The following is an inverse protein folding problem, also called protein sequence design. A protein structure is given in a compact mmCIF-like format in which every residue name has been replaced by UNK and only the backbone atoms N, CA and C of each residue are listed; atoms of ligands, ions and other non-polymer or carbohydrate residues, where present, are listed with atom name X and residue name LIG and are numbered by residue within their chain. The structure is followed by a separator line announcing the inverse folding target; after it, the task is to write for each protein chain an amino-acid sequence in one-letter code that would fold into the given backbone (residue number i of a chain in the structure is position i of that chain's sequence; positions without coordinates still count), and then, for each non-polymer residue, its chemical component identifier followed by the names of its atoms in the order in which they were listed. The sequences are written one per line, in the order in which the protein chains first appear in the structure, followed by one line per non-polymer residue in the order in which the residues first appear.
data_IF_496799874192
#
_entry.id   IF_496799874192
#
_cell.length_a   1.000
_cell.length_b   1.000
_cell.length_c   1.000
_cell.angle_alpha   90.00
_cell.angle_beta   90.00
_cell.angle_gamma   90.00
#
_symmetry.space_group_name_H-M   'P 1'
#
loop_
_entity.id
_entity.type
_entity.pdbx_description
1 polymer ?
#
# COMPACT_ATOMS: atom_id res chain seq x y z
N UNK A 1 -14.27 -26.76 -18.41
CA UNK A 1 -15.42 -26.96 -18.79
C UNK A 1 -15.83 -28.02 -19.86
N UNK A 2 -17.16 -29.16 -19.19
CA UNK A 2 -17.41 -29.73 -20.03
C UNK A 2 -18.48 -29.79 -21.58
N UNK A 3 -18.39 -30.57 -22.31
CA UNK A 3 -19.39 -29.66 -23.94
C UNK A 3 -20.35 -29.73 -23.59
N UNK A 4 -21.12 -30.84 -22.57
CA UNK A 4 -22.88 -30.53 -22.09
C UNK A 4 -22.91 -28.93 -21.06
N UNK A 5 -21.69 -28.22 -20.72
CA UNK A 5 -21.70 -27.41 -20.18
C UNK A 5 -21.70 -26.38 -20.75
N UNK A 6 -21.21 -26.21 -21.81
CA UNK A 6 -20.71 -25.52 -22.85
C UNK A 6 -22.31 -25.28 -23.58
N UNK A 7 -22.99 -26.38 -23.75
CA UNK A 7 -23.90 -26.49 -24.70
C UNK A 7 -25.18 -25.59 -24.03
N UNK A 8 -25.02 -26.24 -22.52
CA UNK A 8 -26.48 -25.59 -21.70
C UNK A 8 -25.86 -24.02 -21.36
N UNK A 9 -24.73 -23.67 -21.17
CA UNK A 9 -24.52 -21.94 -21.54
C UNK A 9 -24.95 -21.35 -22.23
N UNK A 10 -25.13 -21.81 -23.51
CA UNK A 10 -25.37 -21.33 -24.79
C UNK A 10 -27.24 -20.78 -24.62
N UNK A 11 -27.64 -22.17 -24.41
CA UNK A 11 -29.23 -21.67 -24.01
C UNK A 11 -29.84 -21.26 -23.06
N UNK A 12 -29.01 -21.18 -22.12
CA UNK A 12 -29.04 -20.39 -20.96
C UNK A 12 -29.05 -18.20 -20.70
N UNK A 13 -27.87 -18.43 -22.29
CA UNK A 13 -27.74 -16.82 -21.97
C UNK A 13 -28.53 -15.75 -22.76
N UNK A 14 -29.53 -16.64 -23.68
CA UNK A 14 -31.23 -15.17 -23.15
C UNK A 14 -31.84 -15.01 -22.38
N UNK A 15 -32.09 -16.04 -21.65
CA UNK A 15 -32.64 -16.18 -20.21
C UNK A 15 -32.15 -15.13 -19.21
N UNK A 16 -30.32 -15.51 -19.40
CA UNK A 16 -29.48 -14.78 -18.22
C UNK A 16 -29.67 -13.49 -18.72
N UNK A 17 -29.98 -12.83 -19.98
CA UNK A 17 -29.74 -11.40 -20.68
C UNK A 17 -30.99 -10.72 -19.53
N UNK A 18 -32.11 -11.50 -19.94
CA UNK A 18 -33.62 -11.32 -19.56
C UNK A 18 -33.67 -10.95 -17.95
N UNK A 19 -32.83 -11.80 -17.01
CA UNK A 19 -32.87 -11.34 -15.82
C UNK A 19 -32.11 -10.68 -15.45
N UNK A 20 -31.08 -10.11 -15.90
CA UNK A 20 -30.47 -8.75 -16.00
C UNK A 20 -31.23 -7.82 -16.29
N UNK A 21 -31.67 -7.66 -17.21
CA UNK A 21 -32.19 -6.61 -17.58
C UNK A 21 -33.85 -6.56 -16.72
N UNK A 22 -34.38 -7.20 -15.43
CA UNK A 22 -35.75 -7.39 -15.55
C UNK A 22 -36.55 -7.33 -16.52
N UNK A 23 -36.54 -8.11 -17.65
CA UNK A 23 -36.88 -8.05 -18.46
C UNK A 23 -38.28 -9.78 -18.52
N UNK A 24 -39.41 -9.68 -18.26
CA UNK A 24 -40.52 -11.10 -18.17
C UNK A 24 -40.14 -11.31 -16.71
N UNK A 25 -40.99 -12.84 -16.63
CA UNK A 25 -41.50 -13.04 -15.31
C UNK A 25 -39.99 -13.71 -15.10
N UNK A 26 -39.57 -13.13 -13.61
CA UNK A 26 -38.44 -13.48 -13.23
C UNK A 26 -38.24 -14.27 -11.39
N UNK A 27 -38.56 -15.23 -11.07
CA UNK A 27 -38.98 -15.50 -9.94
C UNK A 27 -38.06 -15.01 -9.07
N UNK A 28 -38.43 -14.61 -7.75
CA UNK A 28 -37.68 -13.91 -6.89
C UNK A 28 -37.92 -14.56 -5.20
N UNK A 29 -37.19 -15.04 -4.71
CA UNK A 29 -36.69 -15.64 -3.39
C UNK A 29 -36.44 -14.66 -2.15
N UNK A 30 -37.56 -13.76 -1.45
CA UNK A 30 -36.67 -12.95 -0.66
C UNK A 30 -36.12 -13.12 0.21
N UNK A 31 -36.17 -14.68 0.78
CA UNK A 31 -35.88 -15.61 1.58
C UNK A 31 -34.04 -15.88 1.55
N UNK A 32 -34.13 -16.47 0.11
CA UNK A 32 -32.44 -17.06 -0.45
C UNK A 32 -31.98 -15.81 -0.65
N UNK A 33 -32.62 -14.55 -1.40
CA UNK A 33 -31.75 -13.52 -1.43
C UNK A 33 -31.19 -12.70 0.09
N UNK A 34 -31.73 -12.54 1.17
CA UNK A 34 -31.19 -12.16 2.02
C UNK A 34 -29.99 -12.84 2.67
N UNK A 35 -30.43 -14.39 2.37
CA UNK A 35 -29.56 -15.27 3.10
C UNK A 35 -28.02 -15.40 2.38
N UNK A 36 -28.44 -15.09 0.91
CA UNK A 36 -27.09 -14.82 -0.37
C UNK A 36 -26.03 -13.45 -0.08
N UNK A 37 -27.31 -12.80 0.10
CA UNK A 37 -26.29 -11.35 0.74
C UNK A 37 -24.86 -11.35 2.36
N UNK A 38 -25.74 -11.96 2.55
CA UNK A 38 -25.37 -12.38 4.16
C UNK A 38 -24.03 -13.41 3.65
N UNK A 39 -24.09 -14.31 3.06
CA UNK A 39 -22.94 -15.17 2.74
C UNK A 39 -22.34 -14.39 1.77
N UNK A 40 -22.36 -13.86 0.65
CA UNK A 40 -21.02 -13.06 0.18
C UNK A 40 -20.61 -11.80 1.43
N UNK A 41 -21.07 -11.17 2.09
CA UNK A 41 -20.73 -10.47 3.08
C UNK A 41 -19.14 -11.21 4.41
N UNK A 42 -19.81 -12.85 4.51
CA UNK A 42 -19.03 -13.77 5.14
C UNK A 42 -18.35 -14.12 4.09
N UNK A 43 -18.47 -14.00 2.78
CA UNK A 43 -17.25 -14.55 2.32
C UNK A 43 -16.30 -13.91 2.02
N UNK A 44 -16.25 -12.41 1.57
CA UNK A 44 -15.51 -11.42 2.00
C UNK A 44 -14.65 -11.21 3.27
N UNK A 45 -15.36 -10.93 3.80
CA UNK A 45 -14.89 -10.42 5.56
C UNK A 45 -13.52 -12.29 5.85
N UNK A 46 -14.16 -13.30 5.87
CA UNK A 46 -13.39 -14.32 5.87
C UNK A 46 -12.38 -13.81 5.06
N UNK A 47 -12.00 -13.50 3.87
CA UNK A 47 -11.02 -13.51 2.91
C UNK A 47 -9.85 -12.38 3.19
N UNK A 48 -10.75 -11.30 3.91
CA UNK A 48 -10.35 -9.94 4.50
C UNK A 48 -9.49 -10.28 5.78
N UNK A 49 -9.62 -11.44 6.45
CA UNK A 49 -9.10 -11.94 7.84
C UNK A 49 -8.20 -12.45 7.53
N UNK A 50 -8.74 -13.58 6.69
CA UNK A 50 -7.10 -14.56 6.15
C UNK A 50 -6.23 -13.81 5.44
N UNK A 51 -6.47 -12.30 4.52
CA UNK A 51 -5.45 -11.45 3.92
C UNK A 51 -4.52 -10.90 5.20
N UNK A 52 -5.49 -10.10 5.91
CA UNK A 52 -5.00 -9.27 7.15
C UNK A 52 -3.97 -9.73 7.43
N UNK A 53 -4.39 -11.10 8.47
CA UNK A 53 -3.59 -12.33 9.04
C UNK A 53 -2.35 -12.45 8.27
N UNK A 54 -2.64 -12.66 7.38
CA UNK A 54 -1.38 -13.03 6.44
C UNK A 54 -0.12 -12.04 6.43
N UNK A 55 -0.75 -11.26 5.80
CA UNK A 55 0.30 -10.07 6.08
C UNK A 55 0.95 -9.32 6.70
N UNK A 56 0.00 -9.50 8.31
CA UNK A 56 0.19 -9.34 9.22
C UNK A 56 2.28 -9.96 10.03
N UNK A 57 1.49 -11.65 9.45
CA UNK A 57 2.54 -12.42 9.98
C UNK A 57 3.64 -11.90 8.95
N UNK A 58 3.70 -12.04 7.82
CA UNK A 58 4.77 -11.18 6.65
C UNK A 58 5.40 -10.26 7.15
N UNK A 59 4.31 -9.24 7.48
CA UNK A 59 5.07 -8.17 7.75
C UNK A 59 6.06 -8.15 8.94
N UNK A 60 5.96 -8.76 9.90
CA UNK A 60 6.43 -8.85 11.15
C UNK A 60 7.86 -9.51 11.18
N UNK A 61 8.24 -10.35 10.03
CA UNK A 61 8.95 -10.98 9.53
C UNK A 61 10.08 -10.52 8.74
N UNK A 62 9.46 -9.61 7.64
CA UNK A 62 9.89 -8.83 7.24
C UNK A 62 10.53 -7.45 7.70
N UNK A 63 10.14 -6.69 8.76
CA UNK A 63 10.41 -5.62 9.58
C UNK A 63 11.63 -6.53 10.28
N UNK A 64 12.41 -7.69 11.16
CA UNK A 64 13.08 -7.98 11.26
C UNK A 64 14.13 -8.07 10.58
N UNK A 65 14.27 -9.01 9.30
CA UNK A 65 14.94 -9.35 7.92
C UNK A 65 15.51 -7.60 7.43
N UNK A 66 14.64 -6.90 7.34
CA UNK A 66 15.37 -4.97 7.02
C UNK A 66 15.96 -4.68 8.27
N UNK A 67 15.91 -4.71 9.74
CA UNK A 67 16.56 -4.27 10.68
C UNK A 67 17.94 -5.06 10.46
N UNK A 68 17.92 -6.17 10.13
CA UNK A 68 19.48 -6.49 10.08
C UNK A 68 20.15 -6.21 9.21
N UNK A 69 19.02 -6.25 7.86
CA UNK A 69 20.02 -5.95 6.49
C UNK A 69 20.44 -4.56 6.95
N UNK A 70 19.47 -3.49 7.56
CA UNK A 70 19.91 -2.21 7.89
C UNK A 70 21.24 -2.29 8.50
N UNK A 71 21.60 -3.16 9.43
CA UNK A 71 22.62 -3.32 10.20
C UNK A 71 23.82 -3.49 9.77
N UNK A 72 23.79 -4.49 8.80
CA UNK A 72 24.62 -5.07 7.11
C UNK A 72 25.44 -3.66 7.25
N UNK A 73 24.72 -3.37 6.14
CA UNK A 73 24.47 -2.20 5.16
C UNK A 73 25.48 -0.61 5.77
N UNK A 74 25.18 -0.36 7.39
CA UNK A 74 25.61 0.23 7.94
C UNK A 74 27.23 -0.06 8.31
N UNK A 75 27.13 -1.46 8.89
CA UNK A 75 28.68 -2.04 8.79
C UNK A 75 29.74 -1.76 7.68
N UNK A 76 28.88 -2.38 6.45
CA UNK A 76 29.79 -2.60 5.44
C UNK A 76 30.50 -0.89 4.79
N UNK A 77 29.68 0.34 5.12
CA UNK A 77 29.87 1.91 5.32
C UNK A 77 31.05 1.59 5.94
N UNK A 78 31.11 1.22 7.64
CA UNK A 78 32.26 1.28 8.52
C UNK A 78 33.22 1.10 7.83
N UNK A 79 33.20 -0.18 7.20
CA UNK A 79 34.51 -0.67 6.37
C UNK A 79 35.31 -0.19 5.93
N UNK A 80 36.94 -0.28 6.41
CA UNK A 80 38.12 0.75 5.97
C UNK A 80 37.75 0.17 3.86
N UNK A 81 37.97 1.49 3.40
CA UNK A 81 38.19 1.24 2.04
C UNK A 81 40.24 0.71 1.66
N UNK A 82 39.61 -0.47 1.24
CA UNK A 82 40.93 -1.58 1.09
C UNK A 82 41.44 -0.89 -0.04
N UNK A 83 42.68 -0.38 0.34
CA UNK A 83 43.69 0.40 -0.63
C UNK A 83 44.52 -0.51 -1.68
N UNK A 84 44.93 -0.09 -2.43
CA UNK A 84 45.75 -0.94 -3.57
C UNK A 84 47.07 -1.35 -2.84
N UNK A 85 47.34 -2.91 -3.08
CA UNK A 85 48.08 -3.33 -3.11
C UNK A 85 49.59 -3.17 -2.53
N UNK A 86 49.62 -2.22 -3.78
CA UNK A 86 50.58 -1.81 -3.77
C UNK A 86 50.82 -0.07 -3.83
N UNK A 87 50.46 0.38 -2.63
CA UNK A 87 50.53 1.19 -2.00
C UNK A 87 50.72 1.42 -0.17
N UNK A 88 51.95 1.32 0.13
CA UNK A 88 52.09 1.15 1.89
C UNK A 88 51.15 1.97 3.02
N UNK A 89 51.05 3.13 2.02
CA UNK A 89 49.87 4.34 2.86
C UNK A 89 48.74 4.00 2.60
N UNK A 90 48.20 2.70 1.94
CA UNK A 90 47.06 2.43 2.06
C UNK A 90 46.33 1.15 2.83
N UNK A 91 47.17 1.03 4.01
CA UNK A 91 46.95 0.09 5.23
C UNK A 91 46.87 0.67 6.23
N UNK A 92 46.23 2.24 6.67
CA UNK A 92 45.65 2.67 7.51
C UNK A 92 44.53 2.59 7.48
N UNK A 93 43.68 1.58 8.65
CA UNK A 93 42.86 1.49 8.94
C UNK A 93 42.03 3.01 9.55
N UNK A 94 41.41 3.61 8.45
CA UNK A 94 40.45 4.95 8.40
C UNK A 94 39.26 4.00 8.85
N UNK A 95 38.81 2.98 9.54
CA UNK A 95 37.56 2.46 9.98
C UNK A 95 36.85 2.55 11.12
N UNK A 96 35.64 2.87 11.72
CA UNK A 96 34.81 2.95 12.66
C UNK A 96 34.85 1.27 13.35
N UNK A 97 35.82 0.86 13.96
CA UNK A 97 35.84 -0.86 14.74
C UNK A 97 34.38 -1.17 15.60
N UNK A 98 34.44 0.40 16.26
CA UNK A 98 33.33 -0.15 17.28
C UNK A 98 32.05 0.52 16.98
N UNK A 99 31.65 1.27 15.81
CA UNK A 99 30.56 1.17 15.28
C UNK A 99 30.32 0.07 13.98
N UNK A 100 31.16 -0.78 13.75
CA UNK A 100 31.02 -2.10 13.34
C UNK A 100 30.71 -2.87 14.46
N UNK A 101 31.66 -3.15 15.14
CA UNK A 101 30.60 -3.86 16.73
C UNK A 101 29.70 -3.74 17.04
N UNK A 102 29.40 -2.12 17.31
CA UNK A 102 27.76 -2.41 17.24
C UNK A 102 26.69 -2.61 16.05
N UNK A 103 27.17 -2.49 15.11
CA UNK A 103 26.18 -3.55 14.19
C UNK A 103 26.18 -4.92 14.56
N UNK A 104 27.18 -5.53 14.71
CA UNK A 104 27.07 -6.88 14.84
C UNK A 104 26.31 -7.34 16.22
N UNK A 105 26.41 -6.26 16.99
CA UNK A 105 25.48 -6.70 18.55
C UNK A 105 24.44 -6.11 18.03
N UNK A 106 23.89 -5.59 17.37
CA UNK A 106 22.48 -5.19 16.69
C UNK A 106 22.15 -6.19 15.98
N UNK A 107 22.32 -6.66 15.10
CA UNK A 107 22.08 -7.85 14.16
C UNK A 107 21.89 -9.00 15.56
N UNK A 108 23.06 -9.07 15.95
CA UNK A 108 22.53 -10.62 16.91
C UNK A 108 21.32 -10.49 18.30
N UNK A 109 21.40 -9.16 18.47
CA UNK A 109 19.96 -8.54 19.12
C UNK A 109 18.38 -9.00 18.61
N UNK A 110 18.36 -8.42 17.13
CA UNK A 110 17.24 -8.72 15.96
C UNK A 110 17.27 -10.12 15.29
N UNK A 111 18.44 -11.12 15.48
CA UNK A 111 18.03 -12.25 15.36
C UNK A 111 17.49 -13.09 16.02
N UNK A 112 18.26 -12.88 17.56
CA UNK A 112 17.61 -13.66 19.00
C UNK A 112 15.83 -13.22 19.06
N UNK A 113 15.59 -12.05 18.95
CA UNK A 113 14.43 -11.50 19.10
C UNK A 113 13.35 -12.64 17.53
N UNK A 114 13.89 -12.56 16.39
CA UNK A 114 13.26 -13.44 15.55
C UNK A 114 12.91 -14.49 15.91
N UNK A 115 13.96 -15.43 16.39
CA UNK A 115 14.25 -16.74 16.70
C UNK A 115 13.03 -16.84 18.63
N UNK A 116 13.19 -16.04 18.74
CA UNK A 116 12.19 -15.74 20.37
C UNK A 116 10.54 -15.47 19.81
N UNK A 117 10.25 -14.48 18.79
CA UNK A 117 8.60 -14.48 18.61
C UNK A 117 7.91 -15.28 17.28
N UNK A 118 9.39 -16.57 16.80
CA UNK A 118 8.55 -17.59 15.73
C UNK A 118 7.68 -18.87 16.67
N UNK A 119 7.65 -18.88 17.75
CA UNK A 119 6.88 -19.18 18.57
C UNK A 119 5.01 -18.52 18.26
N UNK A 120 5.03 -17.40 18.67
CA UNK A 120 4.69 -16.20 18.79
C UNK A 120 3.30 -16.01 16.89
N UNK A 121 4.63 -15.95 15.91
CA UNK A 121 4.12 -16.15 15.01
C UNK A 121 3.61 -17.56 14.21
N UNK A 122 3.98 -18.59 14.44
CA UNK A 122 3.87 -20.34 14.12
C UNK A 122 2.11 -20.55 14.97
N UNK A 123 1.91 -19.92 16.17
CA UNK A 123 0.49 -19.59 16.61
C UNK A 123 -0.59 -18.70 15.71
N UNK A 124 -0.11 -17.40 15.57
CA UNK A 124 -0.69 -17.11 14.31
C UNK A 124 -1.43 -17.89 12.89
N UNK A 125 0.04 -18.52 12.40
CA UNK A 125 -0.09 -19.13 11.07
C UNK A 125 -1.53 -20.44 11.53
N UNK A 126 -0.93 -21.22 12.79
CA UNK A 126 -1.59 -22.70 13.01
C UNK A 126 -3.30 -22.25 13.66
N UNK A 127 -3.29 -20.89 14.28
CA UNK A 127 -5.06 -21.14 14.49
C UNK A 127 -5.53 -19.68 14.55
N UNK A 128 -5.48 -18.71 13.55
CA UNK A 128 -5.71 -17.88 12.48
C UNK A 128 -5.80 -18.34 11.14
N UNK A 129 -4.61 -18.36 10.43
CA UNK A 129 -4.13 -18.32 9.18
C UNK A 129 -5.09 -19.71 8.64
N UNK A 130 -4.57 -20.89 9.02
CA UNK A 130 -4.86 -21.99 8.70
C UNK A 130 -6.49 -22.40 9.06
N UNK A 131 -7.66 -21.95 10.06
CA UNK A 131 -8.49 -22.35 10.64
C UNK A 131 -9.54 -21.32 9.11
N UNK A 132 -9.03 -19.97 9.11
CA UNK A 132 -9.71 -19.27 7.55
C UNK A 132 -9.39 -19.66 6.41
N UNK A 133 -8.82 -20.43 6.15
CA UNK A 133 -8.41 -21.34 4.97
C UNK A 133 -9.42 -22.46 5.05
N UNK A 134 -9.51 -23.24 5.86
CA UNK A 134 -10.63 -24.21 6.17
C UNK A 134 -11.81 -23.81 5.70
N UNK A 135 -11.81 -22.44 6.53
CA UNK A 135 -13.81 -22.01 6.19
C UNK A 135 -13.72 -21.48 4.72
N UNK A 136 -12.78 -20.50 4.11
CA UNK A 136 -12.52 -20.52 2.91
C UNK A 136 -13.21 -21.38 1.93
N UNK A 137 -12.45 -22.47 2.02
CA UNK A 137 -12.64 -23.73 0.97
C UNK A 137 -13.90 -24.68 1.53
N UNK A 138 -14.60 -24.32 2.67
CA UNK A 138 -16.07 -24.25 2.82
C UNK A 138 -17.00 -23.62 1.96
N UNK A 139 -17.26 -22.22 2.18
CA UNK A 139 -17.52 -21.30 1.48
C UNK A 139 -17.21 -21.55 -0.05
N UNK A 140 -16.20 -22.03 -0.83
CA UNK A 140 -16.19 -22.17 -2.29
C UNK A 140 -16.89 -23.37 -2.21
N UNK A 141 -17.36 -24.10 -1.38
CA UNK A 141 -18.62 -25.75 -2.07
C UNK A 141 -19.71 -24.81 -1.90
N UNK A 142 -20.07 -24.26 -0.81
CA UNK A 142 -21.30 -23.72 -0.87
C UNK A 142 -21.96 -22.76 -1.93
N UNK A 143 -20.66 -21.96 -2.50
CA UNK A 143 -20.69 -21.19 -3.76
C UNK A 143 -21.00 -21.83 -4.71
N UNK A 144 -20.52 -22.63 -5.00
CA UNK A 144 -20.70 -23.95 -6.20
C UNK A 144 -21.99 -24.64 -6.17
N UNK A 145 -22.64 -24.68 -4.61
CA UNK A 145 -23.81 -25.10 -4.87
C UNK A 145 -24.94 -23.55 -5.30
N UNK A 146 -24.82 -22.75 -4.69
CA UNK A 146 -25.35 -21.64 -5.21
C UNK A 146 -25.52 -21.45 -6.34
N UNK A 147 -24.34 -21.19 -7.19
CA UNK A 147 -24.02 -21.38 -9.08
C UNK A 147 -24.88 -22.24 -9.29
N UNK A 148 -25.62 -23.75 -8.59
CA UNK A 148 -25.55 -24.76 -9.41
C UNK A 148 -27.48 -24.13 -9.41
N UNK A 149 -28.11 -23.65 -7.85
CA UNK A 149 -29.57 -23.27 -7.85
C UNK A 149 -29.77 -21.99 -8.97
N UNK A 150 -29.03 -20.92 -8.92
CA UNK A 150 -29.21 -20.38 -9.92
C UNK A 150 -29.39 -20.74 -11.63
N UNK A 151 -28.28 -21.53 -12.12
CA UNK A 151 -28.67 -22.33 -13.24
C UNK A 151 -29.79 -23.17 -13.03
N UNK A 152 -30.53 -23.42 -12.23
CA UNK A 152 -31.59 -24.09 -12.12
C UNK A 152 -32.88 -23.34 -11.83
N UNK A 153 -33.25 -22.14 -11.34
CA UNK A 153 -33.36 -21.21 -11.44
C UNK A 153 -33.62 -20.55 -12.79
N UNK A 154 -32.96 -20.31 -12.90
CA UNK A 154 -32.90 -20.00 -14.86
C UNK A 154 -33.35 -20.81 -16.05
N UNK A 155 -33.26 -22.62 -15.55
CA UNK A 155 -34.05 -23.15 -16.34
C UNK A 155 -34.91 -23.37 -16.13
N UNK A 156 -35.53 -23.15 -14.77
CA UNK A 156 -37.17 -23.19 -14.81
C UNK A 156 -37.86 -21.93 -15.10
N UNK A 157 -37.44 -20.54 -14.93
CA UNK A 157 -38.07 -19.66 -15.75
C UNK A 157 -37.76 -19.68 -17.09
N UNK A 158 -37.00 -20.18 -17.94
CA UNK A 158 -37.34 -20.86 -19.35
C UNK A 158 -38.15 -21.46 -19.59
N UNK A 159 -38.28 -22.28 -18.69
CA UNK A 159 -39.17 -24.19 -18.91
C UNK A 159 -40.91 -23.25 -18.94
N UNK A 160 -41.17 -22.58 -18.02
CA UNK A 160 -42.22 -22.27 -17.64
C UNK A 160 -42.51 -20.34 -18.71
N UNK A 161 -41.58 -19.88 -19.11
CA UNK A 161 -41.39 -18.76 -20.31
C UNK A 161 -41.88 -19.78 -21.30
N UNK A 162 -41.45 -20.65 -21.41
CA UNK A 162 -41.87 -21.80 -22.70
C UNK A 162 -43.22 -22.52 -22.91
N UNK A 163 -43.64 -22.77 -21.83
CA UNK A 163 -44.74 -23.34 -21.58
C UNK A 163 -46.12 -22.37 -21.39
N UNK A 164 -45.92 -21.08 -21.04
CA UNK A 164 -46.65 -20.18 -21.16
C UNK A 164 -47.08 -19.75 -22.87
N UNK A 165 -45.95 -19.94 -23.42
CA UNK A 165 -46.12 -19.12 -25.31
C UNK A 165 -46.91 -20.29 -25.74
N UNK A 166 -46.79 -21.45 -25.17
CA UNK A 166 -47.70 -22.69 -26.39
C UNK A 166 -48.99 -22.37 -25.74
N UNK A 167 -49.13 -22.44 -24.47
CA UNK A 167 -50.76 -22.02 -23.91
C UNK A 167 -50.96 -20.78 -24.65
N UNK A 168 -50.66 -19.83 -24.66
CA UNK A 168 -51.62 -18.69 -24.66
C UNK A 168 -51.15 -18.67 -26.51
N UNK A 169 -50.90 -19.73 -27.57
CA UNK A 169 -51.59 -19.91 -28.70
C UNK A 169 -52.47 -19.65 -28.92
N UNK A 170 -53.47 -18.65 -29.83
CA UNK A 170 -54.79 -19.31 -29.94
C UNK A 170 -55.55 -20.34 -30.68
N UNK A 171 -54.62 -20.31 -31.67
CA UNK A 171 -54.83 -21.79 -32.67
C UNK A 171 -54.09 -22.88 -31.95
N UNK A 172 -54.37 -23.73 -31.61
CA UNK A 172 -53.78 -24.85 -31.21
C UNK A 172 -53.88 -26.18 -32.37
N UNK A 173 -52.84 -26.79 -32.60
CA UNK A 173 -52.23 -27.59 -33.22
C UNK A 173 -52.15 -28.94 -32.92
N UNK A 174 -52.26 -30.39 -33.24
CA UNK A 174 -52.13 -31.39 -32.76
C UNK A 174 -50.49 -31.77 -32.49
N UNK A 175 -50.22 -30.59 -33.12
CA UNK A 175 -48.12 -30.70 -32.95
C UNK A 175 -47.72 -29.30 -31.82
N UNK A 176 -48.60 -28.94 -31.72
CA UNK A 176 -48.59 -27.69 -30.44
C UNK A 176 -49.13 -28.54 -29.39
N UNK A 177 -50.33 -29.41 -29.17
CA UNK A 177 -50.54 -30.42 -28.01
C UNK A 177 -49.18 -31.40 -27.71
N UNK A 178 -49.07 -31.93 -28.69
CA UNK A 178 -47.76 -32.51 -27.98
C UNK A 178 -46.77 -31.90 -27.63
N UNK A 179 -46.67 -31.04 -28.04
CA UNK A 179 -45.27 -30.13 -27.44
C UNK A 179 -45.08 -29.25 -26.22
N UNK A 180 -47.25 -29.32 -26.17
CA UNK A 180 -47.34 -28.61 -24.17
C UNK A 180 -47.10 -29.99 -23.23
N UNK A 181 -47.56 -30.89 -23.72
CA UNK A 181 -47.09 -32.25 -23.16
C UNK A 181 -45.88 -32.32 -22.66
N UNK A 182 -45.06 -32.03 -23.62
CA UNK A 182 -43.57 -31.91 -23.12
C UNK A 182 -42.89 -31.34 -22.19
N UNK A 183 -43.79 -29.83 -23.15
CA UNK A 183 -42.61 -28.36 -22.25
C UNK A 183 -43.52 -28.60 -20.52
N UNK A 184 -45.07 -29.39 -20.42
CA UNK A 184 -45.42 -29.47 -18.87
C UNK A 184 -44.38 -30.43 -18.02
N UNK A 185 -43.70 -31.53 -18.62
CA UNK A 185 -43.06 -32.33 -18.08
C UNK A 185 -41.65 -32.00 -18.02
N UNK A 186 -41.05 -31.12 -18.94
CA UNK A 186 -39.61 -30.66 -18.84
C UNK A 186 -39.84 -28.76 -17.45
N UNK A 187 -41.37 -28.84 -17.49
CA UNK A 187 -41.29 -27.80 -16.40
C UNK A 187 -41.19 -28.45 -15.06
N UNK A 188 -41.92 -29.33 -14.87
CA UNK A 188 -42.26 -30.38 -13.80
C UNK A 188 -40.71 -30.69 -13.32
N UNK A 189 -39.69 -31.09 -13.58
CA UNK A 189 -38.48 -31.79 -13.95
C UNK A 189 -37.80 -30.03 -13.43
N UNK A 190 -37.75 -29.22 -13.99
CA UNK A 190 -37.13 -28.10 -13.96
C UNK A 190 -37.58 -27.41 -12.48
N UNK A 191 -38.98 -28.02 -11.79
CA UNK A 191 -39.35 -27.28 -10.72
C UNK A 191 -39.22 -28.29 -9.54
N UNK A 192 -38.97 -29.34 -9.39
CA UNK A 192 -38.29 -30.47 -8.70
C UNK A 192 -36.53 -30.06 -8.18
N UNK A 193 -35.68 -30.13 -9.56
CA UNK A 193 -34.68 -29.31 -9.44
C UNK A 193 -34.44 -28.20 -8.85
N UNK A 194 -34.84 -27.30 -9.22
CA UNK A 194 -35.23 -25.96 -8.50
C UNK A 194 -35.47 -25.78 -7.16
N UNK A 195 -36.17 -26.13 -6.88
CA UNK A 195 -36.50 -26.10 -5.22
C UNK A 195 -36.08 -27.54 -4.27
N UNK A 196 -35.33 -28.29 -4.81
CA UNK A 196 -34.38 -28.80 -4.29
C UNK A 196 -33.14 -28.05 -3.86
N UNK A 197 -32.23 -27.51 -4.83
CA UNK A 197 -31.28 -26.46 -4.50
C UNK A 197 -31.66 -25.43 -3.56
N UNK A 198 -33.16 -25.35 -4.06
CA UNK A 198 -33.62 -23.66 -2.96
C UNK A 198 -34.28 -23.79 -1.46
N UNK A 199 -34.57 -25.01 -1.40
CA UNK A 199 -34.69 -25.73 -0.29
C UNK A 199 -33.46 -25.62 1.15
N UNK A 200 -32.40 -26.21 0.25
CA UNK A 200 -31.01 -26.77 0.47
C UNK A 200 -30.97 -25.47 1.02
N UNK A 201 -30.36 -24.89 0.19
CA UNK A 201 -29.67 -23.84 0.44
C UNK A 201 -30.04 -22.80 1.79
N UNK A 202 -31.79 -22.88 1.70
CA UNK A 202 -32.50 -22.20 2.63
C UNK A 202 -32.37 -22.57 4.21
N UNK A 203 -32.27 -23.99 3.75
CA UNK A 203 -32.39 -24.69 5.56
C UNK A 203 -30.38 -24.64 5.83
N UNK A 204 -29.51 -24.72 4.74
CA UNK A 204 -28.29 -24.94 5.34
C UNK A 204 -27.40 -23.22 5.84
N UNK A 205 -27.64 -22.52 4.82
CA UNK A 205 -27.36 -20.97 5.56
C UNK A 205 -27.48 -20.42 6.55
N UNK A 206 -28.85 -20.75 7.07
CA UNK A 206 -28.68 -20.22 8.68
C UNK A 206 -28.08 -21.01 9.58
N UNK A 207 -27.85 -22.10 9.67
CA UNK A 207 -26.81 -23.31 9.96
C UNK A 207 -25.52 -22.78 10.71
N UNK A 208 -24.98 -22.24 8.90
CA UNK A 208 -23.75 -22.08 8.61
C UNK A 208 -23.68 -20.83 9.37
N UNK A 209 -24.00 -19.80 9.78
CA UNK A 209 -24.18 -17.95 10.24
C UNK A 209 -24.12 -18.16 11.96
N UNK A 210 -24.78 -19.30 12.47
CA UNK A 210 -24.52 -19.59 13.47
C UNK A 210 -23.21 -20.32 13.70
N UNK A 211 -22.68 -21.50 13.00
CA UNK A 211 -21.62 -21.98 13.37
C UNK A 211 -20.80 -20.63 13.20
N UNK A 212 -20.45 -19.91 11.72
CA UNK A 212 -19.70 -18.91 11.67
C UNK A 212 -19.25 -18.40 13.05
N UNK A 213 -20.88 -17.33 13.25
CA UNK A 213 -20.72 -16.71 15.02
C UNK A 213 -19.49 -17.36 15.87
N UNK A 214 -19.91 -18.84 16.04
CA UNK A 214 -19.25 -19.60 17.14
C UNK A 214 -17.93 -19.73 17.08
N UNK A 215 -17.04 -19.60 15.72
CA UNK A 215 -15.84 -19.34 14.69
C UNK A 215 -15.37 -18.55 14.90
N UNK A 216 -15.76 -17.53 14.53
CA UNK A 216 -14.99 -16.60 14.65
C UNK A 216 -14.59 -15.36 16.12
N UNK A 217 -15.49 -15.99 16.95
CA UNK A 217 -15.47 -14.51 18.25
C UNK A 217 -13.98 -15.63 19.22
N UNK A 218 -13.97 -16.64 19.01
CA UNK A 218 -12.94 -17.04 19.94
C UNK A 218 -11.49 -17.08 19.02
N UNK A 219 -11.20 -16.88 17.37
CA UNK A 219 -10.09 -16.63 16.24
C UNK A 219 -10.28 -15.27 16.56
N UNK A 220 -11.17 -14.32 16.95
CA UNK A 220 -10.47 -12.60 17.30
C UNK A 220 -9.93 -12.69 18.52
N UNK A 221 -10.33 -13.00 19.30
CA UNK A 221 -10.10 -13.20 20.97
C UNK A 221 -8.50 -13.71 21.04
N UNK A 222 -8.43 -14.73 20.28
CA UNK A 222 -7.03 -15.66 20.51
C UNK A 222 -5.92 -14.99 19.75
N UNK A 223 -6.96 -14.09 18.48
CA UNK A 223 -5.26 -13.41 17.76
C UNK A 223 -5.41 -12.20 18.47
N UNK A 224 -6.12 -11.48 19.23
CA UNK A 224 -6.28 -9.85 20.29
C UNK A 224 -4.81 -10.64 21.12
N UNK A 225 -4.79 -11.23 21.54
CA UNK A 225 -3.88 -11.84 22.75
C UNK A 225 -2.48 -12.25 22.15
N UNK A 226 -2.63 -13.08 21.10
CA UNK A 226 -1.45 -13.35 20.46
C UNK A 226 -0.42 -12.63 19.86
N UNK A 227 -1.65 -11.46 19.13
CA UNK A 227 -1.01 -9.67 18.58
C UNK A 227 -0.33 -8.95 20.20
N UNK A 228 -0.90 -9.38 21.39
CA UNK A 228 -0.54 -8.21 22.48
C UNK A 228 0.66 -9.31 22.97
N UNK A 229 0.96 -10.24 23.07
CA UNK A 229 2.11 -10.69 23.27
C UNK A 229 3.62 -10.56 22.58
N UNK A 230 3.13 -10.40 21.14
CA UNK A 230 4.51 -10.21 20.34
C UNK A 230 4.77 -8.67 20.65
N UNK A 231 3.75 -7.46 20.65
CA UNK A 231 3.53 -6.49 20.87
C UNK A 231 4.86 -5.97 22.15
N UNK A 232 4.38 -6.62 23.44
CA UNK A 232 5.23 -6.64 24.58
C UNK A 232 6.53 -7.39 24.36
N UNK A 233 6.72 -8.47 23.62
CA UNK A 233 8.17 -9.21 23.62
C UNK A 233 8.86 -8.15 22.74
N UNK A 234 8.63 -7.73 21.85
CA UNK A 234 8.97 -6.54 20.60
C UNK A 234 9.49 -5.71 21.59
N UNK A 235 8.66 -5.10 22.67
CA UNK A 235 8.74 -3.19 23.42
C UNK A 235 9.95 -3.77 24.05
N UNK A 236 9.63 -5.05 24.84
CA UNK A 236 10.43 -5.04 26.31
C UNK A 236 11.57 -5.80 25.90
N UNK A 237 12.10 -6.33 24.70
CA UNK A 237 13.58 -6.18 24.20
C UNK A 237 14.26 -5.49 23.55
N UNK A 238 13.16 -4.47 22.36
CA UNK A 238 13.88 -3.41 22.39
C UNK A 238 14.10 -1.77 22.96
N UNK A 239 13.22 -1.95 24.14
CA UNK A 239 13.54 -0.93 25.44
C UNK A 239 15.00 -1.56 25.99
N UNK A 240 15.14 -2.76 26.20
CA UNK A 240 16.34 -3.41 26.65
C UNK A 240 17.78 -3.34 26.08
N UNK A 241 17.70 -3.18 25.21
CA UNK A 241 18.74 -2.64 23.81
C UNK A 241 19.90 -1.66 24.83
N UNK A 242 20.77 -2.22 24.97
CA UNK A 242 21.96 -1.28 25.10
C UNK A 242 23.19 -1.69 24.65
N UNK A 243 23.77 -1.26 23.62
CA UNK A 243 24.45 -1.38 23.03
C UNK A 243 25.85 -0.18 23.13
N UNK A 244 26.95 0.02 23.90
CA UNK A 244 27.17 0.47 24.53
C UNK A 244 28.03 1.79 23.88
N UNK A 245 27.83 1.68 22.25
CA UNK A 245 28.21 2.45 20.87
C UNK A 245 27.23 3.65 20.94
N UNK A 246 25.88 3.51 21.28
CA UNK A 246 25.06 4.58 20.98
C UNK A 246 24.65 5.13 22.86
N UNK A 247 24.66 6.66 23.07
CA UNK A 247 23.86 7.28 24.39
C UNK A 247 23.03 7.81 23.88
N UNK A 248 22.12 6.50 24.21
CA UNK A 248 20.66 6.69 24.44
C UNK A 248 19.64 7.58 25.35
N UNK A 249 20.49 8.19 26.30
CA UNK A 249 20.64 9.27 27.63
C UNK A 249 19.98 10.63 26.31
N UNK A 250 21.13 11.20 25.84
CA UNK A 250 20.92 12.41 24.51
C UNK A 250 19.97 12.09 23.75
N UNK A 251 19.59 13.21 23.88
CA UNK A 251 18.79 13.94 21.98
C UNK A 251 19.55 13.40 21.10
N UNK A 252 19.21 13.64 20.10
CA UNK A 252 19.98 13.11 18.43
C UNK A 252 20.47 14.45 18.39
N UNK A 253 20.24 15.87 18.61
CA UNK A 253 21.11 16.99 18.11
C UNK A 253 22.00 16.88 18.73
N UNK A 254 21.46 17.10 20.36
CA UNK A 254 22.73 17.11 21.26
C UNK A 254 23.81 16.07 21.31
N UNK A 255 23.27 15.19 20.70
CA UNK A 255 24.40 13.69 20.73
C UNK A 255 25.42 14.40 19.59
N UNK A 256 24.78 14.76 18.32
CA UNK A 256 25.34 15.14 16.96
C UNK A 256 26.18 16.52 17.23
N UNK A 257 25.98 17.26 18.25
CA UNK A 257 26.74 18.60 18.23
C UNK A 257 28.19 17.98 19.12
N UNK A 258 27.90 17.28 20.11
CA UNK A 258 28.95 16.72 21.09
C UNK A 258 29.92 16.14 20.20
N UNK A 259 29.30 14.73 19.14
CA UNK A 259 30.63 13.89 18.63
C UNK A 259 31.00 15.19 17.27
N UNK A 260 30.90 16.30 17.00
CA UNK A 260 30.85 17.04 15.78
C UNK A 260 32.36 17.90 16.76
N UNK A 261 32.54 18.28 17.93
CA UNK A 261 33.44 18.55 18.63
C UNK A 261 34.36 20.16 18.42
N UNK A 262 33.12 21.08 17.94
CA UNK A 262 33.55 22.24 17.60
C UNK A 262 34.19 22.09 15.59
N UNK A 263 34.42 21.00 15.13
CA UNK A 263 34.64 21.05 13.74
C UNK A 263 33.92 22.27 13.11
N UNK A 264 32.71 22.57 13.12
CA UNK A 264 32.35 23.38 12.64
C UNK A 264 33.59 24.79 12.84
N UNK A 265 33.34 25.38 14.28
CA UNK A 265 34.20 26.09 14.17
C UNK A 265 34.88 26.48 13.58
N UNK A 266 36.51 25.18 13.69
CA UNK A 266 37.58 25.03 13.52
C UNK A 266 37.48 25.16 12.15
N UNK A 267 36.54 24.44 10.99
CA UNK A 267 36.54 24.44 9.58
C UNK A 267 36.42 25.78 9.07
N UNK A 268 35.34 27.03 9.96
CA UNK A 268 34.89 28.23 9.33
C UNK A 268 36.25 29.40 9.82
N UNK A 269 37.02 29.09 10.84
CA UNK A 269 38.02 29.73 10.76
C UNK A 269 39.08 29.55 10.04
N UNK A 270 38.67 28.60 9.01
CA UNK A 270 40.15 28.17 7.85
C UNK A 270 39.94 29.60 7.10
N UNK A 271 40.83 30.38 6.62
CA UNK A 271 41.29 31.63 5.51
C UNK A 271 40.13 30.77 4.28
N UNK A 272 40.32 29.64 3.74
CA UNK A 272 40.57 29.46 2.48
C UNK A 272 38.84 29.08 1.99
N UNK A 273 38.30 29.38 3.14
CA UNK A 273 36.56 29.31 3.03
C UNK A 273 36.12 30.57 3.11
N UNK A 274 37.36 31.61 3.25
CA UNK A 274 37.12 33.35 3.21
C UNK A 274 37.15 33.56 2.02
N UNK A 275 36.80 33.70 0.92
CA UNK A 275 36.36 33.96 -0.42
C UNK A 275 36.44 35.79 -0.44
N UNK A 276 38.02 36.18 -0.97
CA UNK A 276 38.44 38.06 -0.54
C UNK A 276 37.56 37.68 -2.05
N UNK A 277 36.31 38.69 -2.09
CA UNK A 277 35.74 39.31 -3.37
C UNK A 277 36.13 40.72 -3.55
N UNK A 278 37.63 40.35 -4.79
CA UNK A 278 37.89 41.32 -5.17
C UNK A 278 37.07 42.24 -5.93
N UNK A 279 36.46 42.82 -5.71
CA UNK A 279 36.20 43.98 -5.73
C UNK A 279 36.60 45.42 -5.17
N UNK A 280 37.24 46.36 -5.47
CA UNK A 280 37.93 47.31 -4.74
C UNK A 280 39.90 47.11 -4.70
N UNK A 281 40.46 46.91 -5.80
CA UNK A 281 41.35 47.65 -6.19
C UNK A 281 41.54 48.24 -7.37
N UNK A 282 40.38 49.62 -8.30
CA UNK A 282 41.25 49.88 -9.10
C UNK A 282 41.45 51.44 -7.90
N UNK A 283 43.10 51.37 -7.63
CA UNK A 283 43.47 52.67 -7.23
C UNK A 283 44.50 52.84 -8.22
N UNK A 284 43.55 54.71 -8.42
CA UNK A 284 43.91 55.45 -9.42
C UNK A 284 45.58 55.32 -10.53
N UNK A 285 45.12 55.97 -11.99
CA UNK A 285 45.76 55.99 -12.52
C UNK A 285 45.89 57.10 -12.83
N UNK A 286 47.16 57.92 -12.83
CA UNK A 286 47.26 59.72 -12.87
C UNK A 286 47.22 60.32 -14.19
N UNK A 287 46.27 61.11 -14.45
CA UNK A 287 46.24 61.61 -15.57
C UNK A 287 47.26 62.79 -16.71
N UNK A 288 48.37 62.14 -16.74
CA UNK A 288 49.66 63.16 -17.60
C UNK A 288 50.24 62.21 -18.35
N UNK A 289 49.73 62.07 -19.63
CA UNK A 289 50.13 61.96 -21.11
C UNK A 289 48.89 60.97 -21.72
N UNK A 290 48.48 62.69 -22.03
CA UNK A 290 47.69 63.08 -23.36
C UNK A 290 48.73 64.49 -24.37
N UNK A 291 49.26 63.85 -25.18
CA UNK A 291 49.58 65.05 -26.13
C UNK A 291 49.96 64.50 -27.44
N UNK A 292 49.74 64.86 -28.65
CA UNK A 292 49.63 64.17 -30.21
C UNK A 292 48.09 63.17 -31.02
N UNK A 293 47.70 63.84 -31.68
CA UNK A 293 46.80 63.14 -32.49
C UNK A 293 45.54 63.31 -32.54
N UNK A 294 44.84 64.45 -33.42
CA UNK A 294 43.74 64.90 -33.85
C UNK A 294 43.33 63.97 -35.03
N UNK A 295 42.37 63.18 -34.92
CA UNK A 295 41.40 62.83 -36.50
C UNK A 295 40.30 62.52 -36.41
N UNK A 296 39.08 63.12 -37.14
CA UNK A 296 37.77 62.24 -36.80
C UNK A 296 37.71 61.05 -37.43
N UNK A 297 36.64 60.95 -36.66
CA UNK A 297 35.57 59.99 -37.78
C UNK A 297 34.84 58.68 -37.09
N UNK A 298 33.34 58.63 -37.58
CA UNK A 298 32.35 57.92 -37.65
C UNK A 298 31.94 56.89 -36.80
N UNK A 299 30.91 56.30 -35.64
CA UNK A 299 29.83 55.39 -35.21
C UNK A 299 30.80 54.12 -35.60
N UNK A 300 30.53 53.27 -34.19
CA UNK A 300 29.43 51.94 -34.07
C UNK A 300 29.16 51.66 -33.14
N UNK A 301 28.28 51.56 -32.25
CA UNK A 301 27.84 50.56 -31.04
C UNK A 301 28.43 49.37 -31.68
N UNK A 302 29.25 48.45 -30.77
CA UNK A 302 29.30 47.31 -30.23
C UNK A 302 29.52 46.95 -29.04
N UNK A 303 28.63 45.94 -28.47
CA UNK A 303 29.38 45.18 -26.83
C UNK A 303 30.14 44.04 -27.39
N UNK A 304 31.62 43.63 -26.84
CA UNK A 304 32.33 42.60 -26.80
C UNK A 304 32.54 41.73 -25.59
N UNK A 305 32.03 41.11 -25.43
CA UNK A 305 31.92 39.98 -24.75
C UNK A 305 33.39 39.29 -25.29
N UNK A 306 34.61 38.83 -24.53
CA UNK A 306 35.73 37.74 -24.73
C UNK A 306 35.66 38.06 -23.83
N UNK A 307 36.13 36.53 -22.99
CA UNK A 307 36.76 35.03 -23.54
C UNK A 307 38.27 34.80 -23.58
N UNK A 308 38.48 34.61 -22.23
CA UNK A 308 39.96 33.98 -22.09
C UNK A 308 40.08 32.56 -21.47
N UNK A 309 39.96 31.76 -22.48
CA UNK A 309 39.76 30.19 -22.26
C UNK A 309 41.10 29.42 -22.78
N UNK A 310 41.60 28.46 -22.28
CA UNK A 310 42.55 27.80 -21.92
C UNK A 310 43.05 26.67 -20.91
N UNK A 311 42.93 25.38 -21.32
CA UNK A 311 42.12 24.27 -21.46
C UNK A 311 43.38 23.25 -21.48
N UNK A 312 42.53 21.79 -21.07
CA UNK A 312 42.14 20.50 -21.50
C UNK A 312 41.49 19.08 -20.87
N UNK A 313 40.70 18.70 -20.49
CA UNK A 313 39.95 17.50 -21.49
C UNK A 313 40.81 16.82 -20.45
N UNK A 314 39.62 15.88 -20.33
CA UNK A 314 38.59 14.85 -20.84
C UNK A 314 37.77 14.09 -19.70
N UNK A 315 36.60 14.05 -19.88
CA UNK A 315 35.73 12.94 -19.69
C UNK A 315 33.95 13.84 -18.98
N UNK A 316 33.30 13.58 -19.87
CA UNK A 316 31.65 13.64 -20.19
C UNK A 316 30.51 13.30 -18.91
N UNK A 317 29.91 14.12 -18.59
CA UNK A 317 28.18 14.00 -18.41
C UNK A 317 27.81 15.44 -18.28
N UNK A 318 26.87 15.82 -18.64
CA UNK A 318 25.50 16.76 -18.24
C UNK A 318 25.10 17.35 -17.02
N UNK A 319 25.69 18.07 -16.35
CA UNK A 319 25.30 18.24 -15.25
C UNK A 319 24.71 19.75 -15.40
N UNK A 320 23.30 19.56 -15.02
CA UNK A 320 22.23 20.78 -14.30
C UNK A 320 22.45 20.84 -12.76
N UNK A 321 22.56 21.89 -12.57
CA UNK A 321 22.94 22.42 -10.82
C UNK A 321 21.88 21.87 -9.84
N UNK A 322 21.99 21.11 -8.86
CA UNK A 322 20.57 21.00 -8.46
C UNK A 322 19.97 22.50 -7.49
N UNK A 323 18.90 22.71 -7.23
CA UNK A 323 18.22 23.72 -6.38
C UNK A 323 18.85 24.08 -5.27
N UNK A 324 18.71 25.24 -4.67
CA UNK A 324 19.05 25.48 -3.36
C UNK A 324 18.28 25.06 -2.23
N UNK A 325 18.50 24.83 -0.96
CA UNK A 325 17.37 24.40 -0.11
C UNK A 325 16.94 25.35 0.41
N UNK A 326 15.84 25.83 0.80
CA UNK A 326 15.30 26.69 1.74
C UNK A 326 14.04 25.86 2.67
N UNK A 327 15.23 26.20 3.86
CA UNK A 327 14.50 25.41 4.83
C UNK A 327 13.13 27.05 5.71
N UNK A 328 12.14 26.82 5.27
CA UNK A 328 11.38 27.30 5.79
C UNK A 328 11.38 27.78 7.44
N UNK A 329 11.94 28.48 8.13
CA UNK A 329 11.65 28.49 10.16
C UNK A 329 10.16 28.92 9.98
N UNK A 330 10.06 28.22 11.54
CA UNK A 330 8.73 28.77 12.26
C UNK A 330 9.09 28.98 13.47
N UNK A 331 8.33 30.36 13.92
CA UNK A 331 9.17 31.07 15.31
C UNK A 331 8.73 30.28 16.49
N UNK A 332 10.24 30.74 17.70
CA UNK A 332 9.82 29.83 19.20
C UNK A 332 8.91 30.99 19.37
N UNK A 333 7.57 29.99 20.27
CA UNK A 333 7.10 30.95 21.43
C UNK A 333 7.10 30.47 22.50
N UNK A 334 7.78 30.64 23.80
CA UNK A 334 8.15 29.94 25.60
C UNK A 334 6.78 30.40 25.61
N UNK A 335 6.00 29.73 26.94
CA UNK A 335 5.48 29.54 28.01
C UNK A 335 5.19 28.11 28.86
N UNK A 336 5.04 28.33 30.06
CA UNK A 336 5.29 27.90 31.00
C UNK A 336 4.29 27.07 31.88
N UNK A 337 3.72 25.92 32.85
CA UNK A 337 2.91 25.90 33.65
C UNK A 337 1.10 24.78 33.30
N UNK A 338 1.49 23.61 33.78
CA UNK A 338 0.55 23.29 34.63
C UNK A 338 -0.32 22.30 34.30
N UNK A 339 -0.35 21.07 35.06
CA UNK A 339 -1.49 19.81 35.78
C UNK A 339 -2.10 19.55 35.21
N UNK A 340 -2.52 17.99 35.04
CA UNK A 340 -3.44 16.90 35.18
C UNK A 340 -4.35 16.39 34.39
N UNK A 341 -4.69 15.96 33.59
CA UNK A 341 -5.51 14.44 32.85
C UNK A 341 -6.83 14.62 32.31
N UNK A 342 -7.30 13.93 31.76
CA UNK A 342 -7.49 12.93 30.48
C UNK A 342 -8.69 12.98 29.26
N UNK A 343 -8.45 13.26 28.02
CA UNK A 343 -8.80 12.33 27.15
C UNK A 343 -8.75 12.99 25.39
N UNK A 344 -9.15 11.87 24.75
CA UNK A 344 -8.91 11.81 23.20
C UNK A 344 -7.71 11.66 22.57
N UNK A 345 -7.41 10.60 22.03
CA UNK A 345 -6.63 10.36 20.68
C UNK A 345 -7.37 9.93 19.80
N UNK A 346 -7.54 10.51 18.33
CA UNK A 346 -8.06 10.54 17.26
C UNK A 346 -6.83 10.87 16.56
N UNK A 347 -6.79 9.93 15.77
CA UNK A 347 -6.01 9.75 14.26
C UNK A 347 -4.30 9.85 14.04
N UNK A 348 -3.77 8.51 14.14
CA UNK A 348 -2.50 8.31 13.20
C UNK A 348 -2.79 8.47 12.14
N UNK A 349 -2.18 10.13 11.22
CA UNK A 349 -1.81 9.39 9.86
C UNK A 349 -0.75 8.27 9.31
N UNK A 350 -0.99 7.94 8.32
CA UNK A 350 -0.03 6.68 8.26
C UNK A 350 0.65 7.30 6.59
N UNK A 351 1.91 7.22 6.94
CA UNK A 351 3.14 7.66 5.83
C UNK A 351 3.16 6.26 4.90
N UNK A 352 2.55 6.15 3.43
CA UNK A 352 2.48 6.00 2.24
C UNK A 352 4.10 5.74 1.56
N UNK A 353 4.25 4.67 1.48
CA UNK A 353 5.54 4.19 0.56
C UNK A 353 5.69 4.83 -1.07
N UNK A 354 6.95 5.01 -1.39
CA UNK A 354 6.96 5.61 -2.63
C UNK A 354 6.30 4.79 -3.67
N UNK A 355 5.51 4.68 -4.55
CA UNK A 355 5.03 4.51 -6.17
C UNK A 355 5.33 5.34 -6.89
N UNK A 356 6.17 5.48 -8.52
CA UNK A 356 6.20 5.50 -9.65
C UNK A 356 4.96 6.19 -10.28
N UNK A 357 4.36 6.86 -11.01
CA UNK A 357 3.45 6.69 -11.86
C UNK A 357 4.13 8.49 -13.06
N UNK A 358 3.92 7.67 -14.21
CA UNK A 358 4.46 8.40 -15.14
C UNK A 358 3.25 9.60 -15.28
N UNK A 359 3.43 10.82 -15.81
CA UNK A 359 2.32 11.72 -16.15
C UNK A 359 1.88 11.47 -17.97
N UNK A 360 0.51 11.42 -17.82
CA UNK A 360 0.00 11.56 -19.14
C UNK A 360 -1.10 12.83 -19.25
N UNK A 361 -1.00 13.31 -19.86
CA UNK A 361 -2.13 14.44 -19.99
C UNK A 361 -3.85 14.43 -19.94
N UNK A 362 -4.48 15.00 -19.25
CA UNK A 362 -6.29 15.09 -19.99
C UNK A 362 -7.24 16.31 -19.08
N UNK A 363 -7.63 17.26 -19.87
CA UNK A 363 -8.45 17.84 -19.82
C UNK A 363 -9.08 17.95 -17.82
N UNK A 364 -9.61 19.35 -17.66
CA UNK A 364 -10.09 19.72 -15.86
C UNK A 364 -11.81 19.76 -16.45
N UNK A 365 -12.28 18.80 -15.76
CA UNK A 365 -13.58 19.33 -15.12
C UNK A 365 -14.08 21.10 -14.65
N UNK A 366 -15.47 20.97 -14.63
CA UNK A 366 -15.82 21.93 -14.10
C UNK A 366 -16.35 21.55 -12.55
N UNK A 367 -16.67 23.18 -12.29
CA UNK A 367 -17.06 23.16 -10.33
C UNK A 367 -18.15 22.86 -9.86
N UNK A 368 -18.23 21.97 -8.93
CA UNK A 368 -19.61 20.71 -8.61
C UNK A 368 -20.61 22.98 -8.42
N UNK A 369 -21.54 22.72 -8.36
CA UNK A 369 -23.19 23.76 -7.67
C UNK A 369 -23.04 23.94 -6.43
N UNK A 370 -23.49 24.59 -6.13
CA UNK A 370 -23.56 25.28 -4.76
C UNK A 370 -25.18 24.50 -3.89
N UNK A 371 -24.80 24.62 -3.02
CA UNK A 371 -26.10 23.78 -1.97
C UNK A 371 -27.22 24.90 -1.87
N UNK A 372 -28.51 24.14 -2.34
CA UNK A 372 -29.48 25.20 -1.73
C UNK A 372 -30.15 25.62 -0.26
N UNK A 373 -30.97 26.94 0.00
CA UNK A 373 -30.28 27.27 1.41
C UNK A 373 -31.65 26.36 1.94
N UNK A 374 -31.59 26.02 2.98
CA UNK A 374 -32.65 25.62 4.20
C UNK A 374 -33.74 26.50 4.73
N UNK A 375 -35.00 26.56 4.73
CA UNK A 375 -36.24 26.98 5.03
C UNK A 375 -35.99 27.75 6.52
N UNK A 376 -35.89 28.46 6.77
CA UNK A 376 -36.75 28.65 8.29
C UNK A 376 -38.09 29.25 8.42
N UNK A 377 -38.59 29.35 9.89
CA UNK A 377 -39.81 29.63 10.10
C UNK A 377 -41.13 29.35 9.27
N UNK A 378 -42.24 29.50 9.86
CA UNK A 378 -42.46 29.11 11.56
C UNK A 378 -43.56 27.59 12.09
#
# INVERSE_FOLDING_TARGET
MSWKGFQRSVVRAPQSIKQKFNMGEVTKDAIYVDAERRFEELEKETKKLHDESKKYFDAINGMLDHQIEFSKSIAEIYRPISGRMSDPDSIKVEGNPEGIRACEEYEAIVNDLKVTLQPELEMIETRVIRPADELMDIIKVIRKTALKRDHKQLDYDRHRATLKKLQDKKDKTLKDEKAIYKAEGDVELATQEFNYYNELLKTELPKLFVLEREFIQPLFQSFYYMQLNMFYTLHERMQAINIGYFDLTLDVEAAFEKKRDGVQEQAEALAIVRFKTTSQRASKVNPKFQKFGKSDTASVTSRRTTSLDLSRTTGDSTGTPPPPYTSTGVPASTEENGLLSPAAVAGVARSNSTGTNYSVAGKKAPPPPRPKPKNLSV
#
